data_IF_548363475918
#
_entry.id   IF_548363475918
#
_cell.length_a   1.000
_cell.length_b   1.000
_cell.length_c   1.000
_cell.angle_alpha   90.00
_cell.angle_beta   90.00
_cell.angle_gamma   90.00
#
_symmetry.space_group_name_H-M   'P 1'
#
loop_
_entity.id
_entity.type
_entity.pdbx_description
1 polymer ?
#
# COMPACT_ATOMS: atom_id res chain seq x y z
N UNK A 1 -17.35 -7.27 -11.84
CA UNK A 1 -16.10 -6.27 -12.45
C UNK A 1 -16.54 -6.75 -13.96
N UNK A 2 -16.46 -5.34 -14.73
CA UNK A 2 -16.73 -5.63 -16.27
C UNK A 2 -15.01 -4.89 -17.01
N UNK A 3 -14.75 -4.99 -17.97
CA UNK A 3 -13.92 -5.05 -18.78
C UNK A 3 -13.29 -3.39 -18.43
N UNK A 4 -13.80 -2.59 -18.67
CA UNK A 4 -13.59 -1.31 -18.19
C UNK A 4 -13.28 -0.97 -16.77
N UNK A 5 -13.87 -1.75 -15.89
CA UNK A 5 -13.25 -1.58 -14.23
C UNK A 5 -11.94 -2.07 -14.17
N UNK A 6 -12.16 -3.40 -15.11
CA UNK A 6 -10.52 -4.36 -15.22
C UNK A 6 -9.77 -3.36 -15.59
N UNK A 7 -9.41 -2.51 -16.74
CA UNK A 7 -8.87 -1.72 -17.09
C UNK A 7 -8.44 -0.80 -16.44
N UNK A 8 -9.00 0.18 -16.25
CA UNK A 8 -9.04 1.17 -14.81
C UNK A 8 -8.13 0.44 -13.67
N UNK A 9 -8.53 -0.54 -12.64
CA UNK A 9 -8.26 -1.22 -12.19
C UNK A 9 -6.61 -1.89 -12.35
N UNK A 10 -6.37 -2.30 -13.44
CA UNK A 10 -4.97 -2.74 -14.25
C UNK A 10 -3.93 -1.01 -14.34
N UNK A 11 -4.87 -0.37 -14.40
CA UNK A 11 -3.95 1.01 -14.60
C UNK A 11 -3.50 1.20 -13.11
N UNK A 12 -4.08 1.01 -11.98
CA UNK A 12 -4.09 1.62 -10.90
C UNK A 12 -3.18 0.68 -9.98
N UNK A 13 -3.36 -0.59 -10.34
CA UNK A 13 -2.30 -1.49 -9.58
C UNK A 13 -0.97 -1.38 -9.39
N UNK A 14 -0.08 -1.43 -7.95
CA UNK A 14 0.96 -1.09 -7.49
C UNK A 14 1.32 0.79 -8.01
N UNK A 15 0.07 1.06 -7.95
CA UNK A 15 0.47 2.63 -8.44
C UNK A 15 -0.27 3.25 -7.42
N UNK A 16 0.47 4.82 -7.18
CA UNK A 16 -0.01 5.77 -6.27
C UNK A 16 0.04 6.98 -7.14
N UNK A 17 -1.19 7.35 -8.11
CA UNK A 17 -1.48 8.13 -9.28
C UNK A 17 -2.38 9.76 -8.73
N UNK A 18 -2.38 10.36 -9.42
CA UNK A 18 -3.03 11.76 -9.04
C UNK A 18 -4.06 11.31 -9.86
N UNK A 19 -5.47 12.13 -10.25
CA UNK A 19 -6.14 12.22 -11.05
C UNK A 19 -6.29 12.31 -12.47
N UNK A 20 -5.16 12.97 -12.99
CA UNK A 20 -5.09 13.72 -14.11
C UNK A 20 -4.05 12.58 -14.85
N UNK A 21 -3.69 11.83 -13.85
CA UNK A 21 -2.31 10.89 -14.39
C UNK A 21 -3.06 9.64 -14.69
N UNK A 22 -4.27 9.17 -13.66
CA UNK A 22 -4.86 7.62 -13.82
C UNK A 22 -6.14 7.97 -15.10
N UNK A 23 -6.29 9.36 -15.43
CA UNK A 23 -6.94 9.55 -16.44
C UNK A 23 -6.55 9.32 -17.85
N UNK A 24 -4.65 9.71 -17.86
CA UNK A 24 -3.64 9.77 -18.89
C UNK A 24 -3.79 8.30 -19.19
N UNK A 25 -3.28 7.78 -18.56
CA UNK A 25 -3.18 5.45 -18.48
C UNK A 25 -4.29 5.08 -19.02
N UNK A 26 -6.01 5.75 -17.79
CA UNK A 26 -6.49 4.89 -18.65
C UNK A 26 -7.13 4.87 -19.97
N UNK A 27 -7.30 6.43 -20.46
CA UNK A 27 -7.26 6.22 -22.01
C UNK A 27 -5.86 5.53 -22.47
N UNK A 28 -5.05 5.86 -21.92
CA UNK A 28 -4.14 4.96 -23.09
C UNK A 28 -4.49 3.61 -23.19
N UNK A 29 -4.26 2.76 -22.19
CA UNK A 29 -5.14 1.37 -21.73
C UNK A 29 -6.34 0.91 -22.61
N UNK A 30 -7.49 2.01 -22.77
CA UNK A 30 -8.22 2.28 -23.61
C UNK A 30 -8.13 1.69 -25.11
N UNK A 31 -7.24 2.92 -25.33
CA UNK A 31 -6.57 2.70 -27.19
C UNK A 31 -5.82 1.35 -27.13
N UNK A 32 -5.15 1.09 -26.53
CA UNK A 32 -4.48 -0.12 -26.89
C UNK A 32 -4.78 -1.59 -26.60
N UNK A 33 -6.01 -1.87 -25.85
CA UNK A 33 -7.01 -2.85 -25.95
C UNK A 33 -8.00 -2.53 -26.60
N UNK A 34 -8.23 -1.34 -27.65
CA UNK A 34 -9.26 -1.40 -28.54
C UNK A 34 -11.05 -1.37 -27.82
N UNK A 35 -11.05 -0.81 -26.69
CA UNK A 35 -12.20 -0.83 -25.81
C UNK A 35 -13.03 0.17 -26.11
N UNK A 36 -14.22 -0.88 -26.43
CA UNK A 36 -15.26 0.54 -26.87
C UNK A 36 -16.00 0.98 -25.20
N UNK A 37 -15.84 2.14 -24.94
CA UNK A 37 -16.00 2.78 -23.34
C UNK A 37 -17.89 2.90 -24.06
N UNK A 38 -18.60 2.55 -22.57
CA UNK A 38 -20.09 2.76 -22.60
C UNK A 38 -20.24 3.53 -21.26
N UNK A 39 -19.10 3.60 -20.48
CA UNK A 39 -19.05 4.68 -18.99
C UNK A 39 -18.23 5.34 -18.88
N UNK A 40 -17.77 6.07 -18.39
CA UNK A 40 -17.21 7.66 -17.90
C UNK A 40 -15.75 6.85 -17.08
N UNK A 41 -14.53 7.16 -16.84
CA UNK A 41 -13.62 6.52 -16.33
C UNK A 41 -13.88 7.18 -14.24
N UNK A 42 -14.56 7.96 -14.35
CA UNK A 42 -15.15 8.88 -13.23
C UNK A 42 -16.33 7.60 -12.53
N UNK A 43 -16.68 7.07 -13.76
CA UNK A 43 -18.24 5.82 -12.92
C UNK A 43 -17.48 4.76 -12.35
N UNK A 44 -16.53 4.20 -13.39
CA UNK A 44 -15.72 3.43 -12.60
C UNK A 44 -14.77 3.71 -12.05
N UNK A 45 -14.62 4.25 -11.53
CA UNK A 45 -13.59 4.48 -10.26
C UNK A 45 -14.15 5.03 -9.04
N UNK A 46 -15.56 5.25 -9.31
CA UNK A 46 -16.44 5.36 -8.30
C UNK A 46 -17.09 4.25 -7.48
N UNK A 47 -17.23 2.90 -8.70
CA UNK A 47 -18.00 1.78 -8.19
C UNK A 47 -16.72 0.99 -7.60
N UNK A 48 -15.36 1.30 -8.21
CA UNK A 48 -13.95 0.07 -7.80
C UNK A 48 -14.15 1.07 -6.20
N UNK A 49 -14.15 2.26 -5.96
CA UNK A 49 -13.91 2.64 -4.45
C UNK A 49 -14.99 2.17 -3.50
N UNK A 50 -16.29 2.04 -3.83
CA UNK A 50 -17.68 1.75 -3.46
C UNK A 50 -17.12 0.38 -3.34
N UNK A 51 -16.36 -0.71 -4.16
CA UNK A 51 -16.35 -1.92 -3.53
C UNK A 51 -14.81 -2.20 -2.67
N UNK A 52 -14.19 -0.97 -2.66
CA UNK A 52 -13.26 -1.39 -1.61
C UNK A 52 -11.77 -1.80 -2.61
N UNK A 53 -12.23 -1.71 -3.77
CA UNK A 53 -10.97 -2.12 -4.88
C UNK A 53 -9.52 -1.59 -4.85
N UNK A 54 -10.35 -0.09 -4.59
CA UNK A 54 -9.32 1.33 -4.56
C UNK A 54 -9.86 2.29 -3.98
N UNK A 55 -8.65 2.60 -3.06
CA UNK A 55 -8.71 3.53 -2.04
C UNK A 55 -8.30 4.94 -2.69
N UNK A 56 -9.56 6.54 -2.47
CA UNK A 56 -8.93 7.65 -2.87
C UNK A 56 -8.53 8.22 -1.68
N UNK A 57 -7.49 9.50 -1.66
CA UNK A 57 -7.60 10.21 -0.94
C UNK A 57 -7.37 11.88 -1.04
N UNK A 58 -7.58 12.95 -0.81
CA UNK A 58 -8.30 14.44 -0.51
C UNK A 58 -7.30 14.73 0.24
N UNK A 59 -6.56 15.85 -0.17
CA UNK A 59 -5.64 17.22 0.26
C UNK A 59 -5.62 18.45 -0.56
N UNK A 60 -5.11 19.72 0.17
CA UNK A 60 -5.04 20.49 -0.15
C UNK A 60 -2.94 20.73 -0.75
N UNK A 61 -2.14 19.87 -0.43
CA UNK A 61 -0.83 19.18 -0.80
C UNK A 61 -0.91 17.97 -1.55
N UNK A 62 0.19 17.32 -2.10
CA UNK A 62 0.16 15.68 -2.89
C UNK A 62 0.24 14.82 -1.14
N UNK A 63 1.02 15.41 -0.14
CA UNK A 63 1.15 15.02 0.69
C UNK A 63 -0.14 14.82 2.13
N UNK A 64 -0.98 15.71 2.03
CA UNK A 64 -1.90 15.59 2.61
C UNK A 64 -2.90 14.36 2.03
N UNK A 65 -3.27 14.74 0.66
CA UNK A 65 -3.63 13.69 0.35
C UNK A 65 -3.50 12.33 0.13
N UNK A 66 -2.30 12.20 -0.12
CA UNK A 66 -1.49 10.90 0.64
C UNK A 66 -1.70 10.25 2.02
N UNK A 67 -1.42 11.14 3.25
CA UNK A 67 -2.23 11.12 4.11
C UNK A 67 -3.67 10.49 4.41
N UNK A 68 -4.38 11.16 3.75
CA UNK A 68 -5.96 10.85 3.76
C UNK A 68 -5.95 9.57 3.05
N UNK A 69 -5.43 9.48 2.02
CA UNK A 69 -5.33 7.93 1.21
C UNK A 69 -4.67 6.89 2.58
N UNK A 70 -3.84 7.28 3.19
CA UNK A 70 -2.98 6.07 3.26
C UNK A 70 -3.48 5.80 5.10
N UNK A 71 -4.31 6.97 5.68
CA UNK A 71 -4.27 6.85 7.31
C UNK A 71 -4.93 5.80 7.83
N UNK A 72 -6.09 5.68 7.14
CA UNK A 72 -6.83 4.25 7.88
C UNK A 72 -6.98 2.77 7.32
N UNK A 73 -5.74 3.34 6.31
CA UNK A 73 -5.57 1.92 5.78
C UNK A 73 -4.39 1.07 6.48
N UNK A 74 -4.98 -0.46 6.59
CA UNK A 74 -4.55 -1.63 7.72
C UNK A 74 -3.08 -1.82 6.64
N UNK A 75 -1.86 -2.04 7.34
CA UNK A 75 -0.57 -2.10 6.78
C UNK A 75 -0.26 -3.86 6.76
N UNK A 76 -0.24 -4.74 5.90
CA UNK A 76 -0.01 -6.22 5.91
C UNK A 76 1.07 -6.47 5.34
N UNK A 77 2.27 -6.96 5.52
CA UNK A 77 3.22 -7.03 4.85
C UNK A 77 3.09 -8.43 4.11
N UNK A 78 3.78 -8.24 2.84
CA UNK A 78 3.92 -9.39 2.04
C UNK A 78 4.68 -10.09 2.13
N UNK A 79 4.39 -11.75 3.13
CA UNK A 79 5.76 -13.20 3.51
C UNK A 79 5.94 -13.61 2.27
N UNK A 80 7.02 -13.43 1.51
CA UNK A 80 7.21 -14.06 0.10
C UNK A 80 7.78 -15.48 0.87
N UNK A 81 7.10 -16.79 -0.17
CA UNK A 81 7.78 -17.72 0.59
C UNK A 81 9.28 -18.44 -0.41
N UNK A 82 9.93 -18.41 0.20
CA UNK A 82 11.26 -18.56 -0.34
C UNK A 82 11.27 -19.89 -1.65
N UNK A 83 10.30 -20.85 -1.03
CA UNK A 83 10.24 -21.83 -1.95
C UNK A 83 9.07 -21.54 -3.13
N UNK A 84 8.17 -20.92 -3.22
CA UNK A 84 7.70 -20.18 -4.20
C UNK A 84 8.52 -19.29 -5.44
N UNK A 85 9.41 -18.40 -4.53
CA UNK A 85 10.52 -17.82 -5.35
C UNK A 85 11.28 -18.48 -6.00
N UNK A 86 11.57 -19.83 -5.87
CA UNK A 86 12.49 -20.88 -5.99
C UNK A 86 11.99 -21.65 -7.04
N UNK A 87 10.29 -21.86 -7.10
CA UNK A 87 9.68 -22.67 -8.03
C UNK A 87 9.60 -21.68 -8.97
N UNK A 88 9.54 -20.57 -9.21
CA UNK A 88 9.42 -19.35 -10.08
C UNK A 88 10.56 -19.28 -10.88
N UNK A 89 11.74 -19.09 -10.32
CA UNK A 89 13.03 -18.85 -10.99
C UNK A 89 12.70 -20.09 -11.27
N UNK A 90 12.75 -21.64 -11.59
CA UNK A 90 13.23 -22.76 -12.01
C UNK A 90 12.35 -22.53 -13.14
N UNK A 91 10.88 -22.37 -13.03
CA UNK A 91 10.19 -22.06 -13.90
C UNK A 91 10.39 -21.45 -15.08
N UNK A 92 10.77 -19.98 -14.69
CA UNK A 92 11.20 -19.12 -15.85
C UNK A 92 12.84 -19.38 -16.68
N UNK A 93 14.05 -20.15 -16.31
CA UNK A 93 15.01 -20.15 -16.47
C UNK A 93 14.52 -21.38 -16.67
N UNK A 94 13.92 -22.34 -16.62
CA UNK A 94 14.01 -23.66 -17.30
C UNK A 94 12.92 -24.45 -18.22
N UNK A 95 11.98 -23.18 -17.56
CA UNK A 95 10.55 -23.77 -18.83
C UNK A 95 10.07 -22.36 -20.21
N UNK A 96 11.13 -21.37 -19.25
CA UNK A 96 10.80 -19.83 -20.84
C UNK A 96 12.47 -19.49 -21.20
N UNK A 97 13.41 -20.12 -21.08
CA UNK A 97 14.61 -20.25 -21.77
C UNK A 97 15.17 -18.72 -21.06
N UNK A 98 14.76 -17.81 -20.04
CA UNK A 98 15.18 -16.63 -19.67
C UNK A 98 16.21 -16.46 -18.80
N UNK A 99 17.35 -15.95 -19.23
CA UNK A 99 18.51 -15.95 -18.58
C UNK A 99 18.92 -15.87 -17.37
N UNK A 100 19.85 -16.85 -16.81
CA UNK A 100 20.18 -17.02 -15.22
C UNK A 100 20.24 -15.54 -14.96
N UNK A 101 21.31 -14.15 -15.21
CA UNK A 101 21.51 -13.21 -14.67
C UNK A 101 19.43 -12.45 -14.77
N UNK A 102 19.44 -12.31 -16.21
CA UNK A 102 17.53 -11.51 -15.98
C UNK A 102 16.49 -12.46 -15.10
N UNK A 103 16.64 -13.16 -14.94
CA UNK A 103 15.74 -14.14 -13.77
C UNK A 103 16.11 -13.20 -12.52
N UNK A 104 18.04 -13.50 -11.70
CA UNK A 104 18.29 -13.00 -10.56
C UNK A 104 17.64 -11.96 -10.24
N UNK A 105 18.02 -10.74 -11.10
CA UNK A 105 17.52 -9.32 -11.18
C UNK A 105 16.21 -9.31 -11.05
N UNK A 106 15.31 -10.04 -11.40
CA UNK A 106 13.53 -9.96 -11.14
C UNK A 106 13.38 -10.42 -9.58
N UNK A 107 14.43 -11.03 -8.92
CA UNK A 107 14.02 -11.68 -7.60
C UNK A 107 14.87 -10.67 -6.39
N UNK A 108 15.74 -9.54 -7.35
CA UNK A 108 16.64 -9.20 -6.18
C UNK A 108 15.77 -8.34 -5.71
N UNK A 109 15.61 -8.02 -4.50
CA UNK A 109 14.56 -7.06 -3.58
C UNK A 109 15.42 -5.86 -3.27
N UNK A 110 14.75 -4.95 -3.44
CA UNK A 110 15.40 -3.60 -2.87
C UNK A 110 15.35 -3.62 -1.09
N UNK A 111 16.37 -3.83 -0.30
CA UNK A 111 16.48 -3.51 0.64
C UNK A 111 16.06 -2.80 1.56
N UNK A 112 14.84 -2.68 2.38
CA UNK A 112 14.23 -1.71 3.53
C UNK A 112 14.91 -0.59 4.18
N UNK A 113 15.25 0.66 3.74
CA UNK A 113 16.16 1.63 4.43
C UNK A 113 16.07 0.96 6.34
N UNK A 114 16.48 1.61 7.06
CA UNK A 114 16.14 1.64 8.66
C UNK A 114 14.89 2.08 9.22
N UNK A 115 14.11 2.96 8.39
CA UNK A 115 12.62 3.30 8.87
C UNK A 115 11.94 2.79 8.01
N UNK A 116 11.87 2.04 6.95
CA UNK A 116 10.85 1.08 6.50
C UNK A 116 11.04 -0.16 7.20
N UNK A 117 12.50 -1.24 7.56
CA UNK A 117 12.40 -1.78 8.21
C UNK A 117 11.86 -2.30 9.46
N UNK A 118 12.13 -0.72 10.03
CA UNK A 118 10.94 -0.51 11.74
C UNK A 118 9.51 -0.70 11.28
N UNK A 119 9.28 0.18 10.38
CA UNK A 119 7.37 0.11 9.98
C UNK A 119 7.43 -1.74 9.76
N UNK A 120 7.96 -2.33 8.88
CA UNK A 120 7.86 -3.65 8.82
C UNK A 120 7.97 -4.74 10.00
N UNK A 121 9.21 -4.37 10.38
CA UNK A 121 9.03 -5.17 11.71
C UNK A 121 7.64 -4.93 13.00
N UNK A 122 7.13 -3.61 13.26
CA UNK A 122 5.98 -3.61 13.51
C UNK A 122 4.57 -3.93 12.89
N UNK A 123 4.34 -3.62 11.43
CA UNK A 123 3.13 -4.61 10.94
C UNK A 123 3.58 -6.22 11.12
N UNK A 124 4.70 -6.93 10.92
CA UNK A 124 4.89 -8.50 11.22
C UNK A 124 4.22 -8.39 12.70
N UNK A 125 4.20 -7.83 14.24
CA UNK A 125 3.87 -8.36 14.82
C UNK A 125 1.91 -8.12 15.17
N UNK A 126 1.56 -7.25 14.58
CA UNK A 126 0.24 -6.84 14.63
C UNK A 126 -0.52 -6.24 13.22
N UNK A 127 -1.41 -6.11 12.89
CA UNK A 127 -2.48 -5.47 11.94
C UNK A 127 -2.62 -4.48 12.66
N UNK A 128 -1.83 -3.26 11.34
CA UNK A 128 -1.84 -2.20 12.18
C UNK A 128 -2.55 -0.79 10.83
N UNK A 129 -3.35 -0.14 11.13
CA UNK A 129 -3.21 1.20 9.88
C UNK A 129 -2.13 1.72 10.68
N UNK A 130 -2.35 2.61 9.13
CA UNK A 130 -0.92 3.80 9.22
C UNK A 130 -0.91 4.88 10.00
N UNK A 131 -2.29 5.28 10.37
CA UNK A 131 -1.93 5.89 11.62
C UNK A 131 -1.71 5.46 13.41
N UNK A 132 -1.83 4.33 13.32
CA UNK A 132 -1.21 3.27 14.41
C UNK A 132 0.08 3.35 14.45
N UNK A 133 0.88 2.98 13.27
CA UNK A 133 2.55 2.85 13.07
C UNK A 133 2.73 4.32 13.44
N UNK A 134 2.23 5.13 12.86
CA UNK A 134 2.48 6.29 13.23
C UNK A 134 2.34 6.38 14.55
N UNK A 135 1.62 6.23 15.61
CA UNK A 135 1.23 6.52 16.89
C UNK A 135 2.67 5.71 17.54
N UNK A 136 2.76 4.37 16.89
CA UNK A 136 3.50 3.48 17.61
C UNK A 136 4.77 4.03 17.23
N UNK A 137 5.11 4.70 16.69
CA UNK A 137 6.60 5.70 16.19
C UNK A 137 7.16 6.40 16.75
N UNK A 138 6.30 7.54 17.39
CA UNK A 138 5.93 8.53 17.52
C UNK A 138 6.13 8.58 19.27
N UNK A 139 5.57 7.54 20.19
CA UNK A 139 5.81 6.92 21.02
C UNK A 139 7.35 6.10 21.57
N UNK A 140 7.81 5.80 20.02
CA UNK A 140 9.33 5.12 20.74
C UNK A 140 9.20 3.54 20.68
N UNK A 141 8.10 2.55 20.80
CA UNK A 141 7.68 1.45 20.88
C UNK A 141 8.24 0.92 19.91
N UNK A 142 8.40 -0.41 19.68
CA UNK A 142 9.76 -1.14 19.03
C UNK A 142 9.21 -2.85 19.55
N UNK A 143 8.41 -2.76 20.48
CA UNK A 143 7.78 -4.57 20.52
C UNK A 143 6.30 -4.34 20.76
N UNK A 144 5.43 -4.71 20.22
CA UNK A 144 3.95 -4.97 19.95
C UNK A 144 3.11 -6.00 19.74
N UNK A 145 4.22 -7.19 20.70
CA UNK A 145 4.13 -8.76 20.32
C UNK A 145 2.68 -9.44 21.21
N UNK A 146 2.51 -8.94 21.95
CA UNK A 146 1.40 -8.56 23.01
C UNK A 146 0.36 -7.87 22.74
N UNK A 147 -1.30 -8.44 23.21
CA UNK A 147 -2.43 -7.55 23.10
C UNK A 147 -2.14 -6.45 24.02
N UNK A 148 -1.37 -6.53 25.55
CA UNK A 148 -1.00 -5.49 26.37
C UNK A 148 -0.41 -4.49 25.79
N UNK A 149 0.82 -4.91 25.04
CA UNK A 149 1.84 -3.82 24.89
C UNK A 149 1.28 -3.13 23.82
N UNK A 150 0.15 -3.70 23.02
CA UNK A 150 -0.37 -2.99 21.80
C UNK A 150 -1.31 -2.04 22.13
N UNK A 151 -2.32 -2.50 22.84
CA UNK A 151 -2.93 -1.59 23.77
C UNK A 151 -2.30 -0.32 24.32
N UNK A 152 -1.49 -0.74 25.52
CA UNK A 152 -0.57 0.47 26.02
C UNK A 152 0.05 1.37 24.94
N UNK A 153 0.34 1.18 23.91
CA UNK A 153 1.42 1.98 22.79
C UNK A 153 0.46 2.62 21.95
N UNK A 154 -1.01 2.30 22.03
CA UNK A 154 -1.73 2.67 20.99
C UNK A 154 -2.91 3.64 21.98
N UNK A 155 -3.90 3.18 23.01
CA UNK A 155 -4.88 3.68 23.68
C UNK A 155 -4.57 3.62 25.42
N UNK A 156 -3.15 3.59 25.85
CA UNK A 156 -3.02 4.29 27.08
C UNK A 156 -3.64 5.54 27.14
N UNK A 157 -3.71 6.47 26.31
CA UNK A 157 -4.56 7.61 26.86
C UNK A 157 -5.80 7.60 26.44
N UNK A 158 -6.60 8.38 27.27
CA UNK A 158 -7.95 8.16 26.92
C UNK A 158 -8.82 8.70 26.07
N UNK A 159 -7.69 9.74 25.39
CA UNK A 159 -9.16 10.55 24.11
C UNK A 159 -8.25 9.51 22.94
N UNK A 160 -7.58 9.23 22.72
CA UNK A 160 -7.38 7.76 21.83
C UNK A 160 -7.95 6.73 21.19
N UNK A 161 -9.30 7.23 20.01
CA UNK A 161 -9.46 5.16 19.71
C UNK A 161 -9.43 5.08 18.73
N UNK A 162 -9.77 3.82 17.95
CA UNK A 162 -9.53 3.36 16.41
C UNK A 162 -10.16 4.56 15.28
N UNK A 163 -11.24 4.49 15.91
CA UNK A 163 -12.00 6.36 14.94
C UNK A 163 -11.15 7.52 14.97
N UNK A 164 -10.86 7.74 15.98
CA UNK A 164 -9.65 9.30 15.79
C UNK A 164 -8.25 9.64 15.97
N UNK A 165 -7.79 8.30 15.86
CA UNK A 165 -6.42 8.50 15.97
C UNK A 165 -5.52 8.64 13.94
N UNK A 166 -6.50 8.60 13.21
CA UNK A 166 -6.03 9.19 11.96
C UNK A 166 -6.22 10.96 12.51
N UNK A 167 -6.95 11.56 12.32
CA UNK A 167 -7.07 12.50 13.31
C UNK A 167 -5.97 13.06 14.05
N UNK A 168 -5.82 12.62 15.34
CA UNK A 168 -4.81 12.92 16.38
C UNK A 168 -3.28 12.79 15.47
N UNK A 169 -3.19 11.94 14.52
CA UNK A 169 -1.87 12.07 13.92
C UNK A 169 -1.31 13.06 12.99
N UNK A 170 -2.53 13.69 12.91
CA UNK A 170 -1.83 14.76 11.63
C UNK A 170 -1.21 15.87 12.04
N UNK A 171 -1.02 16.04 13.55
CA UNK A 171 -0.26 16.80 14.44
C UNK A 171 1.20 16.35 14.39
N UNK A 172 1.60 14.91 14.23
CA UNK A 172 2.66 14.15 14.18
C UNK A 172 3.83 14.26 13.79
N UNK A 173 4.72 14.26 14.58
CA UNK A 173 6.37 14.81 13.43
C UNK A 173 6.55 13.73 12.86
N UNK A 174 6.52 12.29 13.42
CA UNK A 174 6.63 11.15 12.47
C UNK A 174 5.74 10.92 11.24
N UNK A 175 4.70 11.56 11.50
CA UNK A 175 3.53 11.84 10.13
C UNK A 175 4.59 11.20 8.76
N UNK A 176 5.02 12.61 8.56
CA UNK A 176 5.49 12.94 7.01
C UNK A 176 6.42 11.62 6.31
N UNK A 177 7.18 11.29 7.62
CA UNK A 177 7.97 10.32 6.97
C UNK A 177 7.63 8.61 7.02
N UNK A 178 6.91 8.16 8.27
CA UNK A 178 6.07 6.94 8.07
C UNK A 178 5.51 6.71 6.99
N UNK A 179 4.64 7.84 6.52
CA UNK A 179 3.63 7.65 5.15
C UNK A 179 4.11 7.76 3.97
N UNK A 180 5.23 8.08 3.96
CA UNK A 180 6.22 7.96 2.87
C UNK A 180 6.91 6.61 2.48
N UNK A 181 7.58 6.28 3.92
CA UNK A 181 7.90 5.09 4.19
C UNK A 181 6.90 3.77 3.73
N UNK A 182 5.75 3.66 4.08
CA UNK A 182 4.80 3.29 4.01
C UNK A 182 4.32 2.73 2.65
N UNK A 183 4.57 4.41 1.55
CA UNK A 183 3.89 4.12 0.30
C UNK A 183 5.42 3.80 -0.41
N UNK A 184 6.73 3.78 -0.09
CA UNK A 184 7.48 3.03 -0.84
C UNK A 184 7.37 1.53 -0.73
N UNK A 185 6.93 1.32 0.47
CA UNK A 185 7.05 -0.77 0.71
C UNK A 185 5.82 -0.66 -0.28
N UNK A 186 4.88 0.02 -0.36
CA UNK A 186 3.86 -0.41 -1.44
C UNK A 186 4.22 -0.48 -2.62
N UNK A 187 4.69 0.71 -3.48
CA UNK A 187 5.42 0.51 -4.43
C UNK A 187 6.57 -0.63 -4.97
N UNK A 188 7.05 -0.82 -4.01
CA UNK A 188 8.09 -1.96 -4.22
C UNK A 188 7.38 -3.32 -4.00
N UNK A 189 5.93 -3.53 -3.97
CA UNK A 189 5.27 -4.87 -3.64
C UNK A 189 5.82 -5.37 -2.40
N UNK A 190 6.23 -4.87 -1.34
CA UNK A 190 6.82 -5.38 -0.17
C UNK A 190 5.55 -5.73 1.05
N UNK A 191 4.14 -4.41 0.67
CA UNK A 191 2.79 -4.95 1.71
C UNK A 191 1.97 -4.51 0.77
N UNK A 192 0.63 -4.55 1.47
CA UNK A 192 -0.71 -4.76 0.94
C UNK A 192 -1.14 -3.89 1.73
N UNK A 193 -2.16 -2.94 1.37
CA UNK A 193 -3.61 -2.34 2.43
C UNK A 193 -4.41 -3.40 2.51
N UNK A 194 -5.53 -3.50 3.53
CA UNK A 194 -6.25 -4.01 3.92
C UNK A 194 -7.04 -3.07 4.40
N UNK A 195 -8.94 -2.93 4.21
CA UNK A 195 -9.82 -1.75 4.67
C UNK A 195 -10.12 -3.03 5.79
N UNK A 196 -10.32 -2.54 7.07
CA UNK A 196 -11.78 -3.30 7.78
C UNK A 196 -12.80 -2.25 7.84
#
# INVERSE_FOLDING_TARGET
MDIQEMTLWTALNWRLLEFPQVKEEYEKLERDCAISAWRTMEDCLGRLCTRGLVAAGRGDTDFEALYDLLGSLYVTPLSESLTLRLVTFLKLTILKGVSITKAWDLFRKDRPNEREAQIMALSRQALLSTAELIKCVEVGVRDISTDEKLMDALYNDNDTTSDNIADIMLTAKSRKWVTVAIANLYLRKQIIFQRV
#
